data_IF_808102493297
#
_entry.id   IF_808102493297
#
_cell.length_a   1.000
_cell.length_b   1.000
_cell.length_c   1.000
_cell.angle_alpha   90.00
_cell.angle_beta   90.00
_cell.angle_gamma   90.00
#
_symmetry.space_group_name_H-M   'P 1'
#
loop_
_entity.id
_entity.type
_entity.pdbx_description
1 polymer ?
#
# COMPACT_ATOMS: atom_id res chain seq x y z
N UNK A 1 -16.72 -6.55 -23.46
CA UNK A 1 -17.39 -5.28 -22.79
C UNK A 1 -18.99 -5.46 -21.73
N UNK A 2 -18.72 -6.38 -21.16
CA UNK A 2 -19.85 -6.88 -20.58
C UNK A 2 -19.83 -7.43 -19.15
N UNK A 3 -18.54 -7.29 -18.21
CA UNK A 3 -17.61 -7.08 -17.12
C UNK A 3 -18.35 -6.76 -16.50
N UNK A 4 -18.45 -5.13 -16.79
CA UNK A 4 -18.21 -4.19 -15.53
C UNK A 4 -19.72 -3.95 -15.23
N UNK A 5 -20.89 -4.29 -15.50
CA UNK A 5 -21.98 -4.48 -15.39
C UNK A 5 -23.19 -5.25 -14.19
N UNK A 6 -22.27 -6.55 -14.36
CA UNK A 6 -22.43 -7.99 -13.11
C UNK A 6 -21.54 -7.92 -12.28
N UNK A 7 -20.44 -6.76 -11.63
CA UNK A 7 -19.41 -6.72 -10.76
C UNK A 7 -20.70 -6.03 -9.15
N UNK A 8 -20.32 -6.67 -8.36
CA UNK A 8 -21.29 -6.50 -7.20
C UNK A 8 -20.34 -5.53 -6.59
N UNK A 9 -21.29 -4.63 -6.01
CA UNK A 9 -21.47 -2.96 -5.16
C UNK A 9 -19.65 -3.01 -4.73
N UNK A 10 -19.39 -3.76 -4.02
CA UNK A 10 -18.20 -3.75 -3.09
C UNK A 10 -17.04 -4.41 -3.99
N UNK A 11 -17.02 -4.99 -4.88
CA UNK A 11 -16.03 -5.63 -5.58
C UNK A 11 -15.98 -3.76 -6.87
N UNK A 12 -16.92 -3.30 -7.27
CA UNK A 12 -16.63 -2.43 -7.78
C UNK A 12 -16.16 -1.25 -6.90
N UNK A 13 -16.64 -0.90 -5.63
CA UNK A 13 -15.84 0.01 -4.51
C UNK A 13 -14.34 -0.16 -4.25
N UNK A 14 -13.87 -1.31 -4.14
CA UNK A 14 -12.46 -1.94 -4.08
C UNK A 14 -11.81 -1.39 -5.36
N UNK A 15 -12.36 -1.75 -6.35
CA UNK A 15 -11.43 -1.33 -7.93
C UNK A 15 -10.88 0.02 -7.56
N UNK A 16 -12.22 1.17 -7.59
CA UNK A 16 -12.33 2.91 -7.53
C UNK A 16 -11.63 2.65 -6.78
N UNK A 17 -11.68 2.03 -5.12
CA UNK A 17 -10.14 2.49 -4.25
C UNK A 17 -8.53 2.64 -4.87
N UNK A 18 -8.28 1.16 -5.55
CA UNK A 18 -7.38 0.78 -6.19
C UNK A 18 -6.45 2.05 -7.37
N UNK A 19 -7.57 2.91 -8.13
CA UNK A 19 -6.97 4.01 -8.55
C UNK A 19 -7.12 5.44 -7.68
N UNK A 20 -8.35 5.94 -6.72
CA UNK A 20 -8.23 6.74 -5.81
C UNK A 20 -7.01 6.81 -5.22
N UNK A 21 -6.74 5.74 -4.43
CA UNK A 21 -5.73 5.58 -2.88
C UNK A 21 -3.88 5.81 -3.25
N UNK A 22 -3.78 5.19 -4.39
CA UNK A 22 -2.22 6.23 -4.89
C UNK A 22 -2.48 7.32 -5.34
N UNK A 23 -3.17 8.04 -5.99
CA UNK A 23 -3.65 9.45 -5.58
C UNK A 23 -3.52 10.29 -4.50
N UNK A 24 -4.50 9.81 -3.59
CA UNK A 24 -4.33 10.55 -2.48
C UNK A 24 -2.81 10.49 -1.77
N UNK A 25 -2.13 9.59 -2.06
CA UNK A 25 -1.05 9.29 -1.33
C UNK A 25 0.22 10.18 -1.93
N UNK A 26 0.26 10.57 -3.22
CA UNK A 26 0.96 11.19 -3.85
C UNK A 26 0.37 12.49 -3.41
N UNK A 27 -1.10 12.97 -3.60
CA UNK A 27 -1.40 14.53 -3.31
C UNK A 27 -1.22 14.69 -1.92
N UNK A 28 -0.89 13.60 -1.13
CA UNK A 28 -0.53 13.98 0.82
C UNK A 28 0.51 14.76 0.58
N UNK A 29 1.33 15.03 0.06
CA UNK A 29 2.53 15.59 -0.20
C UNK A 29 2.89 17.05 -0.62
N UNK A 30 0.91 17.50 -1.11
CA UNK A 30 1.18 18.40 -1.27
C UNK A 30 1.94 19.24 -2.44
N UNK A 31 2.38 18.36 -2.95
CA UNK A 31 3.86 18.76 -3.90
C UNK A 31 3.00 18.23 -5.41
N UNK A 32 3.49 19.12 -6.55
CA UNK A 32 2.49 18.68 -7.78
C UNK A 32 3.66 17.39 -8.32
N UNK A 33 3.63 16.34 -8.41
CA UNK A 33 4.18 15.37 -9.36
C UNK A 33 4.07 15.92 -11.14
N UNK A 34 5.24 15.92 -11.73
CA UNK A 34 4.88 15.80 -13.68
C UNK A 34 4.13 15.46 -13.92
N UNK A 35 3.11 15.73 -15.00
CA UNK A 35 2.71 15.21 -15.76
C UNK A 35 2.38 13.73 -16.32
N UNK A 36 3.98 13.56 -16.45
CA UNK A 36 4.04 11.98 -17.33
C UNK A 36 3.98 10.77 -16.25
N UNK A 37 4.15 11.28 -14.92
CA UNK A 37 4.30 10.16 -13.79
C UNK A 37 2.80 10.40 -13.59
N UNK A 38 1.93 11.14 -13.02
CA UNK A 38 0.00 11.00 -13.22
C UNK A 38 0.38 10.07 -14.16
N UNK A 39 0.08 10.37 -15.40
CA UNK A 39 -0.58 9.44 -16.71
C UNK A 39 0.25 8.12 -16.13
N UNK A 40 1.41 7.97 -16.12
CA UNK A 40 2.04 6.72 -15.96
C UNK A 40 1.23 5.68 -14.30
N UNK A 41 1.34 6.53 -13.53
CA UNK A 41 0.27 6.19 -12.02
C UNK A 41 -0.72 5.84 -12.32
N UNK A 42 -1.66 6.57 -13.03
CA UNK A 42 -3.06 6.37 -13.09
C UNK A 42 -3.34 5.04 -14.46
N UNK A 43 -2.25 5.13 -15.35
CA UNK A 43 -2.67 3.67 -16.30
C UNK A 43 -2.17 1.87 -15.47
N UNK A 44 -1.10 2.15 -15.08
CA UNK A 44 -0.81 1.32 -13.51
C UNK A 44 -2.17 1.07 -12.57
N UNK A 45 -2.48 2.15 -12.14
CA UNK A 45 -3.06 1.79 -11.47
C UNK A 45 -4.57 1.00 -11.43
N UNK A 46 -5.17 1.77 -12.81
CA UNK A 46 -6.06 1.35 -14.06
C UNK A 46 -5.70 -0.05 -14.45
N UNK A 47 -4.84 -0.78 -14.63
CA UNK A 47 -4.39 -2.20 -14.75
C UNK A 47 -4.53 -3.05 -13.51
N UNK A 48 -4.36 -2.30 -12.39
CA UNK A 48 -4.11 -2.88 -10.73
C UNK A 48 -5.64 -3.16 -11.00
N UNK A 49 -6.51 -2.06 -11.20
CA UNK A 49 -7.86 -2.12 -10.41
C UNK A 49 -8.45 -3.44 -11.88
N UNK A 50 -8.04 -3.21 -12.91
CA UNK A 50 -8.81 -3.99 -13.95
C UNK A 50 -8.02 -5.49 -13.37
N UNK A 51 -7.05 -5.98 -12.89
CA UNK A 51 -6.27 -7.19 -12.91
C UNK A 51 -5.92 -6.96 -11.00
N UNK A 52 -5.98 -7.16 -10.25
CA UNK A 52 -5.56 -7.06 -8.85
C UNK A 52 -4.54 -7.54 -8.52
N UNK A 53 -4.52 -8.89 -9.21
CA UNK A 53 -3.34 -10.38 -8.71
C UNK A 53 -2.11 -9.83 -9.62
N UNK A 54 -2.58 -8.80 -10.38
CA UNK A 54 -0.98 -8.41 -11.65
C UNK A 54 -0.17 -7.73 -10.51
N UNK A 55 1.03 -8.68 -11.56
CA UNK A 55 2.46 -7.21 -10.65
C UNK A 55 1.97 -5.87 -11.01
N UNK A 56 1.54 -5.03 -11.72
CA UNK A 56 1.40 -3.59 -11.73
C UNK A 56 0.76 -2.82 -10.31
N UNK A 57 0.08 -3.99 -9.55
CA UNK A 57 0.09 -3.48 -8.26
C UNK A 57 1.37 -3.06 -7.31
N UNK A 58 2.31 -4.10 -7.05
CA UNK A 58 3.86 -3.87 -6.81
C UNK A 58 4.34 -2.52 -7.70
N UNK A 59 4.37 -2.35 -8.93
CA UNK A 59 4.80 -1.18 -9.37
C UNK A 59 3.92 -0.02 -9.23
N UNK A 60 2.95 0.14 -8.90
CA UNK A 60 2.30 1.17 -8.33
C UNK A 60 2.52 1.50 -6.91
N UNK A 61 3.00 0.20 -5.83
CA UNK A 61 3.23 0.95 -4.81
C UNK A 61 4.91 1.40 -4.74
N UNK A 62 5.77 0.80 -5.44
CA UNK A 62 6.85 0.96 -5.69
C UNK A 62 7.40 2.60 -6.04
N UNK A 63 6.53 3.06 -7.62
CA UNK A 63 6.35 4.24 -7.83
C UNK A 63 6.43 5.48 -7.09
N UNK A 64 4.92 5.05 -6.07
CA UNK A 64 4.95 6.44 -5.00
C UNK A 64 5.49 6.07 -4.00
N UNK A 65 6.51 5.12 -3.65
CA UNK A 65 7.86 5.07 -2.63
C UNK A 65 8.44 5.86 -3.14
N UNK A 66 9.28 5.63 -3.91
CA UNK A 66 10.36 6.20 -5.16
C UNK A 66 10.05 7.35 -5.30
N UNK A 67 8.87 8.23 -5.71
CA UNK A 67 8.73 9.35 -5.63
C UNK A 67 8.85 9.94 -4.58
N UNK A 68 7.85 9.60 -3.13
CA UNK A 68 7.70 10.24 -1.70
C UNK A 68 9.04 10.26 -1.42
N UNK A 69 10.29 9.33 -1.83
CA UNK A 69 11.55 9.40 -1.49
C UNK A 69 12.60 10.62 -1.99
N UNK A 70 12.31 10.45 -3.58
CA UNK A 70 13.21 11.51 -4.23
C UNK A 70 12.92 13.08 -4.32
N UNK A 71 11.39 13.07 -4.24
CA UNK A 71 10.48 15.07 -4.49
C UNK A 71 10.46 15.29 -3.26
N UNK A 72 10.03 14.29 -2.11
CA UNK A 72 9.16 15.04 -1.07
C UNK A 72 10.29 15.83 -0.21
N UNK A 73 10.24 17.33 -0.19
CA UNK A 73 11.49 17.88 0.97
C UNK A 73 11.28 17.26 2.39
N UNK A 74 10.24 17.19 2.77
CA UNK A 74 10.11 16.60 4.64
C UNK A 74 9.80 15.66 4.36
N UNK A 75 10.81 14.12 4.36
CA UNK A 75 10.20 12.81 4.37
C UNK A 75 9.50 12.63 5.73
N UNK A 76 9.88 12.88 6.71
CA UNK A 76 9.44 12.49 8.32
C UNK A 76 8.09 14.03 8.30
N UNK A 77 7.73 14.73 7.38
CA UNK A 77 6.27 15.21 7.69
C UNK A 77 5.20 14.06 8.42
N UNK A 78 4.28 14.77 9.01
CA UNK A 78 3.31 13.94 9.51
C UNK A 78 2.30 13.66 8.57
N UNK A 79 2.39 14.02 7.43
CA UNK A 79 1.73 14.02 5.88
C UNK A 79 2.30 12.15 5.49
N UNK A 80 3.18 11.95 5.47
CA UNK A 80 3.70 10.88 5.37
C UNK A 80 3.08 9.41 5.66
N UNK A 81 2.66 9.35 7.12
CA UNK A 81 1.33 8.62 7.79
C UNK A 81 -0.02 8.56 6.76
N UNK A 82 -0.42 9.47 5.86
CA UNK A 82 -1.42 9.65 5.17
C UNK A 82 -1.31 9.17 4.11
N UNK A 83 0.14 9.40 3.39
CA UNK A 83 0.56 8.44 2.31
C UNK A 83 0.53 6.59 2.66
N UNK A 84 1.47 6.21 3.89
CA UNK A 84 1.22 4.94 4.23
C UNK A 84 -0.10 4.62 4.34
N UNK A 85 -1.22 4.70 5.02
CA UNK A 85 -2.11 4.38 5.15
C UNK A 85 -2.86 4.33 4.00
N UNK A 86 -2.86 4.96 2.84
CA UNK A 86 -3.52 5.14 2.24
C UNK A 86 -2.41 4.21 0.84
N UNK A 87 -1.46 3.91 0.84
CA UNK A 87 -0.83 2.55 0.11
C UNK A 87 -1.28 1.54 0.75
N UNK A 88 -1.83 1.25 2.17
CA UNK A 88 -2.23 -0.10 2.73
C UNK A 88 -3.00 0.06 2.51
N UNK A 89 -3.98 0.77 2.48
CA UNK A 89 -5.53 0.60 2.27
C UNK A 89 -5.68 0.35 0.48
N UNK A 90 -5.25 0.69 -0.31
CA UNK A 90 -4.84 -0.03 -1.61
C UNK A 90 -4.36 -1.47 -1.89
N UNK A 91 -3.68 -1.68 -0.78
CA UNK A 91 -3.40 -3.10 -0.76
C UNK A 91 -4.40 -4.16 -0.22
N UNK A 92 -5.26 -3.75 0.46
CA UNK A 92 -6.43 -4.13 1.43
C UNK A 92 -7.43 -4.40 0.10
N UNK A 93 -7.46 -3.18 -0.61
CA UNK A 93 -8.33 -3.56 -1.55
C UNK A 93 -8.20 -4.02 -2.81
N UNK A 94 -6.88 -4.19 -3.03
CA UNK A 94 -6.12 -5.67 -4.20
C UNK A 94 -6.60 -7.41 -3.75
N UNK A 95 -6.27 -6.79 -2.31
CA UNK A 95 -6.40 -8.16 -1.57
C UNK A 95 -7.72 -8.87 -1.58
N UNK A 96 -8.56 -7.67 -1.30
CA UNK A 96 -10.28 -8.07 -1.12
C UNK A 96 -10.60 -8.66 -2.25
N UNK A 97 -10.29 -7.49 -3.47
CA UNK A 97 -10.96 -7.63 -4.84
C UNK A 97 -10.26 -9.05 -5.48
N UNK A 98 -9.24 -9.93 -4.63
CA UNK A 98 -8.66 -10.99 -5.86
C UNK A 98 -8.60 -12.19 -4.64
N UNK A 99 -10.00 -11.99 -4.15
CA UNK A 99 -10.55 -13.41 -3.15
C UNK A 99 -11.47 -14.08 -3.71
N UNK A 100 -12.13 -13.96 -4.98
CA UNK A 100 -13.13 -14.06 -5.87
C UNK A 100 -13.65 -13.33 -7.44
N UNK A 101 -14.44 -14.25 -7.90
CA UNK A 101 -15.00 -13.54 -8.84
C UNK A 101 -15.19 -12.33 -8.69
N UNK A 102 -15.73 -11.52 -10.06
CA UNK A 102 -15.98 -10.10 -9.89
C UNK A 102 -17.55 -9.49 -9.38
N UNK A 103 -18.32 -10.74 -9.37
CA UNK A 103 -19.61 -11.14 -9.13
C UNK A 103 -20.00 -11.02 -7.49
N UNK A 104 -18.87 -11.96 -7.04
CA UNK A 104 -19.46 -12.46 -5.51
C UNK A 104 -19.18 -11.57 -4.99
N UNK A 105 -20.18 -10.77 -3.95
CA UNK A 105 -19.52 -10.32 -2.73
C UNK A 105 -18.86 -10.16 -2.06
N UNK A 106 -18.35 -9.26 -1.83
CA UNK A 106 -16.87 -9.46 -0.43
C UNK A 106 -17.69 -9.56 0.93
N UNK A 107 -17.32 -11.39 1.54
CA UNK A 107 -17.59 -11.12 2.64
C UNK A 107 -16.67 -10.42 4.23
N UNK A 108 -18.03 -9.56 5.01
CA UNK A 108 -17.91 -8.72 5.91
C UNK A 108 -17.09 -9.14 6.87
N UNK A 109 -17.16 -10.73 7.03
CA UNK A 109 -15.76 -10.88 8.41
C UNK A 109 -14.49 -10.92 7.83
N UNK A 110 -14.56 -11.66 6.24
CA UNK A 110 -13.00 -11.69 5.54
C UNK A 110 -12.82 -9.75 5.43
N UNK A 111 -13.56 -8.68 5.27
CA UNK A 111 -13.37 -7.59 5.19
C UNK A 111 -12.36 -7.08 6.69
N UNK A 112 -13.28 -7.30 7.71
CA UNK A 112 -13.02 -7.12 8.85
C UNK A 112 -11.34 -7.27 9.59
N UNK A 113 -11.28 -8.65 9.53
CA UNK A 113 -10.44 -9.37 9.63
C UNK A 113 -9.03 -8.46 8.77
N UNK A 114 -9.21 -8.42 7.49
CA UNK A 114 -8.03 -7.23 6.62
C UNK A 114 -8.06 -6.39 7.31
N UNK A 115 -9.13 -5.34 7.53
CA UNK A 115 -9.19 -3.76 8.29
C UNK A 115 -8.57 -3.89 9.38
N UNK A 116 -8.57 -5.37 10.19
CA UNK A 116 -8.26 -5.48 11.67
C UNK A 116 -6.34 -5.15 11.56
N UNK A 117 -6.05 -5.89 10.46
CA UNK A 117 -4.69 -6.36 9.52
C UNK A 117 -3.94 -4.81 9.23
N UNK A 118 -5.00 -4.42 8.57
CA UNK A 118 -4.68 -2.68 8.25
C UNK A 118 -4.12 -1.77 9.46
N UNK A 119 -5.42 -1.99 10.25
CA UNK A 119 -5.00 -0.98 11.88
C UNK A 119 -3.48 -1.17 12.54
N UNK A 120 -3.55 -3.07 12.54
CA UNK A 120 -2.47 -2.93 13.53
C UNK A 120 -1.09 -2.70 12.33
N UNK A 121 -0.95 -2.66 11.29
CA UNK A 121 -0.24 -2.32 10.58
C UNK A 121 0.15 -0.77 10.49
N UNK A 122 -1.45 -0.10 10.24
CA UNK A 122 -1.09 1.20 10.72
C UNK A 122 -0.57 2.09 11.93
N UNK A 123 -0.80 1.21 13.00
CA UNK A 123 -0.23 1.26 14.38
C UNK A 123 1.57 1.55 14.47
N UNK A 124 1.76 -0.11 13.46
CA UNK A 124 3.34 -0.40 13.68
C UNK A 124 3.91 0.72 12.76
N UNK A 125 3.78 1.37 11.40
CA UNK A 125 3.95 2.70 10.74
C UNK A 125 4.25 3.84 11.51
N UNK A 126 3.02 4.31 12.41
CA UNK A 126 3.18 5.49 13.44
C UNK A 126 4.10 5.18 14.27
N UNK A 127 4.41 4.24 14.96
CA UNK A 127 5.53 3.83 15.89
C UNK A 127 6.89 3.94 14.82
N UNK A 128 7.21 3.86 14.14
CA UNK A 128 8.15 4.07 13.57
C UNK A 128 8.58 4.71 12.73
N UNK A 129 7.57 5.76 12.73
CA UNK A 129 7.66 7.44 12.30
C UNK A 129 8.04 7.97 13.32
N UNK A 130 7.52 7.88 14.80
CA UNK A 130 7.61 8.58 16.24
C UNK A 130 8.88 7.93 16.30
N UNK A 131 9.89 6.98 16.53
CA UNK A 131 11.04 6.60 16.34
C UNK A 131 11.99 7.33 15.50
N UNK A 132 11.23 7.38 14.60
CA UNK A 132 12.50 8.06 13.36
C UNK A 132 12.52 9.36 13.04
N UNK A 133 11.12 9.98 14.03
CA UNK A 133 11.83 11.53 14.40
C UNK A 133 12.33 11.86 15.40
N UNK A 134 12.29 10.79 16.72
CA UNK A 134 12.84 10.99 17.61
C UNK A 134 14.59 10.99 17.42
N UNK A 135 14.58 9.63 16.80
CA UNK A 135 16.49 9.91 16.07
C UNK A 135 17.06 11.16 15.06
N UNK A 136 15.67 11.57 14.45
CA UNK A 136 16.05 13.03 13.58
C UNK A 136 17.00 14.13 14.15
N UNK A 137 17.14 13.86 15.53
CA UNK A 137 17.62 15.01 16.47
C UNK A 137 19.29 14.80 16.36
N UNK A 138 19.14 13.34 16.48
CA UNK A 138 21.02 12.87 16.83
C UNK A 138 21.44 12.46 15.60
N UNK A 139 22.05 13.32 14.46
CA UNK A 139 22.44 13.43 13.48
C UNK A 139 22.05 12.29 12.33
N UNK A 140 23.13 11.97 11.51
CA UNK A 140 23.17 11.33 10.35
C UNK A 140 23.86 10.27 10.57
N UNK A 141 22.57 8.77 10.84
CA UNK A 141 23.21 7.45 11.19
C UNK A 141 22.35 6.31 9.94
N UNK A 142 23.52 6.27 9.20
CA UNK A 142 23.11 5.19 8.02
C UNK A 142 22.85 4.00 8.22
N UNK A 143 24.20 3.59 8.79
CA UNK A 143 24.02 1.81 9.37
C UNK A 143 22.38 1.56 10.01
N UNK A 144 21.77 2.79 10.63
CA UNK A 144 20.86 1.98 11.59
C UNK A 144 19.55 1.84 10.57
N UNK A 145 19.57 2.57 9.29
CA UNK A 145 18.69 2.77 8.09
C UNK A 145 19.12 1.39 7.95
N UNK A 146 20.19 0.91 7.72
CA UNK A 146 20.64 -0.21 6.76
C UNK A 146 20.01 -1.87 7.39
N UNK A 147 20.02 -1.39 9.29
CA UNK A 147 20.15 -2.90 10.03
C UNK A 147 18.49 -2.48 9.92
N UNK A 148 17.64 -1.29 10.00
CA UNK A 148 16.53 -1.21 10.38
C UNK A 148 15.53 -2.26 8.63
N UNK A 149 16.29 -1.25 7.91
CA UNK A 149 15.74 -2.13 6.45
C UNK A 149 15.66 -3.70 6.61
N UNK A 150 16.87 -4.45 6.94
CA UNK A 150 17.11 -5.61 7.26
C UNK A 150 16.49 -6.03 7.75
N UNK A 151 16.24 -5.87 8.79
CA UNK A 151 15.35 -6.30 10.11
C UNK A 151 13.87 -6.26 9.98
N UNK A 152 13.55 -5.73 8.82
CA UNK A 152 12.21 -5.71 8.51
C UNK A 152 11.84 -6.53 6.95
N UNK A 153 12.75 -7.24 6.13
CA UNK A 153 13.36 -7.57 4.99
C UNK A 153 12.92 -9.33 5.65
N UNK A 154 14.09 -9.23 6.89
CA UNK A 154 14.28 -10.41 7.75
C UNK A 154 12.50 -10.88 8.16
N UNK A 155 11.89 -10.16 8.79
CA UNK A 155 10.62 -10.48 9.72
C UNK A 155 9.55 -10.75 8.47
N UNK A 156 9.69 -10.10 7.39
CA UNK A 156 8.69 -9.98 6.39
C UNK A 156 9.04 -11.28 5.31
N UNK A 157 10.46 -11.66 5.26
CA UNK A 157 10.38 -13.41 5.04
C UNK A 157 10.10 -14.12 5.78
N UNK A 158 10.73 -14.07 7.01
CA UNK A 158 10.39 -15.35 8.51
C UNK A 158 8.58 -15.34 7.91
N UNK A 159 8.20 -14.37 8.30
CA UNK A 159 6.25 -14.38 8.54
C UNK A 159 6.49 -15.49 7.04
N UNK A 160 6.78 -15.09 5.89
CA UNK A 160 6.19 -15.63 4.44
C UNK A 160 6.29 -17.89 4.82
N UNK A 161 7.94 -17.87 5.19
CA UNK A 161 8.28 -18.94 5.60
C UNK A 161 7.32 -19.89 6.39
N UNK A 162 7.40 -19.02 7.55
CA UNK A 162 6.31 -19.75 8.61
C UNK A 162 4.77 -19.95 8.00
N UNK A 163 3.97 -19.39 7.25
CA UNK A 163 2.98 -18.93 6.91
C UNK A 163 2.58 -20.29 5.70
N UNK A 164 3.44 -20.17 5.46
CA UNK A 164 3.92 -21.14 3.61
C UNK A 164 3.76 -22.92 4.71
N UNK A 165 4.75 -23.01 5.43
CA UNK A 165 5.26 -24.44 6.27
C UNK A 165 3.65 -24.93 7.22
N UNK A 166 2.83 -23.44 7.63
CA UNK A 166 1.32 -24.14 8.37
C UNK A 166 0.66 -24.77 7.23
N UNK A 167 0.56 -24.92 6.19
CA UNK A 167 0.15 -24.56 5.10
C UNK A 167 0.01 -25.87 4.46
N UNK A 168 0.89 -27.23 4.56
CA UNK A 168 1.68 -27.96 3.92
C UNK A 168 1.31 -29.33 5.23
N UNK A 169 0.79 -29.13 6.27
CA UNK A 169 0.00 -29.69 7.14
C UNK A 169 -1.70 -29.95 7.25
#
# INVERSE_FOLDING_TARGET
MNRLRQSSRSALACRILLVLLPLVAVSAAWQRPGTPFLVLLLVLAGLWALLPESSAGIVVLLLVISWWAAAVRDPLGVRVLLAATALLAAHIAAVLASYGPARLPIDGRLASLWLLRGVAASAAALLAWAVATWLAGSGPQPALWSIALLGVAGAVVSASVLLRDTSSD
#
